data_IF_286990093947
#
_entry.id   IF_286990093947
#
_cell.length_a   1.000
_cell.length_b   1.000
_cell.length_c   1.000
_cell.angle_alpha   90.00
_cell.angle_beta   90.00
_cell.angle_gamma   90.00
#
_symmetry.space_group_name_H-M   'P 1'
#
loop_
_entity.id
_entity.type
_entity.pdbx_description
1 polymer ?
#
# COMPACT_ATOMS: atom_id res chain seq x y z
N UNK A 1 -15.80 12.92 -1.56
CA UNK A 1 -16.04 11.07 -1.42
C UNK A 1 -14.65 11.45 -0.31
N UNK A 2 -14.67 11.09 0.81
CA UNK A 2 -13.71 10.42 1.68
C UNK A 2 -13.40 8.91 1.40
N UNK A 3 -12.12 8.77 1.26
CA UNK A 3 -11.31 7.55 1.01
C UNK A 3 -10.66 7.14 1.94
N UNK A 4 -10.48 5.21 1.53
CA UNK A 4 -9.68 4.96 2.86
C UNK A 4 -8.45 4.00 1.79
N UNK A 5 -7.47 4.05 2.79
CA UNK A 5 -5.98 3.79 2.38
C UNK A 5 -5.78 2.32 2.93
N UNK A 6 -5.30 0.96 1.97
CA UNK A 6 -4.95 -0.27 2.25
C UNK A 6 -3.57 -0.05 2.02
N UNK A 7 -2.65 -0.76 2.42
CA UNK A 7 -1.34 -1.62 1.96
C UNK A 7 -1.31 -2.78 1.77
N UNK A 8 -0.69 -3.63 0.63
CA UNK A 8 -0.97 -4.96 0.74
C UNK A 8 0.84 -5.49 0.57
N UNK A 9 1.74 -6.06 1.16
CA UNK A 9 2.91 -6.37 0.92
C UNK A 9 2.65 -7.97 0.36
N UNK A 10 3.10 -7.87 -0.92
CA UNK A 10 2.96 -9.28 -1.77
C UNK A 10 4.39 -9.53 -2.16
N UNK A 11 4.68 -10.86 -1.85
CA UNK A 11 6.13 -11.95 -2.11
C UNK A 11 5.54 -12.62 -3.52
N UNK A 12 5.91 -12.04 -4.48
CA UNK A 12 5.86 -13.07 -6.20
C UNK A 12 6.60 -14.53 -5.87
N UNK A 13 7.76 -14.82 -5.01
CA UNK A 13 8.45 -15.99 -4.59
C UNK A 13 7.81 -16.46 -3.92
N UNK A 14 7.25 -16.54 -2.92
CA UNK A 14 6.38 -17.29 -1.95
C UNK A 14 4.73 -17.23 -2.21
N UNK A 15 4.53 -16.73 -3.47
CA UNK A 15 3.73 -16.82 -4.18
C UNK A 15 2.06 -16.02 -3.50
N UNK A 16 2.36 -15.40 -2.77
CA UNK A 16 1.35 -15.12 -1.41
C UNK A 16 1.50 -13.31 -1.00
N UNK A 17 -0.03 -13.14 -0.38
CA UNK A 17 0.21 -11.50 -0.09
C UNK A 17 0.61 -11.62 1.80
N UNK A 18 0.61 -10.65 2.41
CA UNK A 18 0.26 -10.06 3.90
C UNK A 18 -0.75 -9.65 3.54
N UNK A 19 -1.80 -9.43 4.69
CA UNK A 19 -3.33 -9.36 4.95
C UNK A 19 -3.18 -7.66 5.04
N UNK A 20 -4.00 -6.92 4.00
CA UNK A 20 -3.99 -5.61 4.15
C UNK A 20 -3.84 -5.21 5.23
N UNK A 21 -2.97 -3.83 5.38
CA UNK A 21 -3.16 -3.07 6.51
C UNK A 21 -3.72 -1.66 6.46
N UNK A 22 -4.78 -1.75 7.00
CA UNK A 22 -5.54 -0.11 6.96
C UNK A 22 -5.14 1.09 7.30
N UNK A 23 -4.83 2.37 6.59
CA UNK A 23 -4.51 3.57 6.97
C UNK A 23 -5.06 4.07 7.78
N UNK A 24 -4.80 4.52 9.17
CA UNK A 24 -5.34 5.05 10.32
C UNK A 24 -6.16 6.52 9.37
N UNK A 25 -5.72 7.22 8.31
CA UNK A 25 -5.92 8.66 8.05
C UNK A 25 -7.06 8.54 6.85
N UNK A 26 -8.00 9.28 6.80
CA UNK A 26 -8.90 8.91 5.90
C UNK A 26 -8.59 10.20 4.73
N UNK A 27 -8.40 10.24 3.47
CA UNK A 27 -8.17 10.94 2.50
C UNK A 27 -9.19 11.63 1.56
N UNK A 28 -9.33 13.03 1.68
CA UNK A 28 -10.38 13.86 1.03
C UNK A 28 -10.84 13.43 -0.32
N UNK A 29 -10.01 13.00 -1.19
CA UNK A 29 -10.35 12.78 -2.53
C UNK A 29 -9.71 11.17 -3.07
N UNK A 30 -9.54 10.69 -4.14
CA UNK A 30 -9.02 9.38 -4.66
C UNK A 30 -7.69 10.40 -4.65
N UNK A 31 -7.78 11.44 -5.86
CA UNK A 31 -6.12 12.19 -5.98
C UNK A 31 -5.36 11.98 -4.72
N UNK A 32 -5.54 12.33 -3.87
CA UNK A 32 -4.79 12.58 -2.40
C UNK A 32 -4.13 11.09 -1.93
N UNK A 33 -5.55 9.81 -2.05
CA UNK A 33 -5.40 8.64 -1.53
C UNK A 33 -4.37 8.39 -2.51
N UNK A 34 -4.67 8.39 -3.89
CA UNK A 34 -3.17 7.99 -4.61
C UNK A 34 -2.44 8.31 -4.32
N UNK A 35 -2.28 9.76 -4.40
CA UNK A 35 -1.11 10.26 -4.43
C UNK A 35 0.13 9.74 -3.31
N UNK A 36 -0.81 9.31 -1.88
CA UNK A 36 -0.19 9.61 -0.56
C UNK A 36 0.52 7.65 -0.62
N UNK A 37 -0.91 7.08 -1.41
CA UNK A 37 -0.02 5.49 -1.35
C UNK A 37 1.01 5.23 -2.00
N UNK A 38 1.20 6.21 -3.30
CA UNK A 38 2.49 5.70 -4.17
C UNK A 38 3.81 6.31 -3.43
N UNK A 39 3.39 7.25 -2.36
CA UNK A 39 4.48 7.76 -1.80
C UNK A 39 5.13 6.98 -0.96
N UNK A 40 3.98 6.10 -0.28
CA UNK A 40 4.28 5.36 0.93
C UNK A 40 4.59 4.37 0.52
N UNK A 41 4.31 3.45 -0.48
CA UNK A 41 4.97 2.62 -1.46
C UNK A 41 6.59 2.58 -1.16
N UNK A 42 6.63 3.72 -1.99
CA UNK A 42 8.49 4.13 -2.16
C UNK A 42 8.94 3.92 -0.97
N UNK A 43 8.05 4.52 0.38
CA UNK A 43 8.89 4.80 1.46
C UNK A 43 8.89 2.80 2.08
N UNK A 44 8.49 2.21 1.84
CA UNK A 44 8.17 0.86 2.37
C UNK A 44 9.60 -0.53 1.47
N UNK A 45 9.47 0.73 0.05
CA UNK A 45 10.48 -0.26 -0.98
C UNK A 45 11.84 0.16 0.29
N UNK A 46 11.63 1.49 0.37
CA UNK A 46 13.45 1.89 1.05
C UNK A 46 13.61 1.19 2.27
N UNK A 47 11.93 1.23 2.92
CA UNK A 47 12.57 0.39 4.41
C UNK A 47 13.03 -1.01 4.38
N UNK A 48 12.47 -1.94 3.28
CA UNK A 48 12.74 -3.02 3.28
C UNK A 48 14.04 -3.26 2.65
N UNK A 49 14.73 -2.26 1.82
CA UNK A 49 15.78 -2.61 1.45
C UNK A 49 15.97 -3.15 -0.15
N UNK A 50 17.06 -2.63 -1.14
CA UNK A 50 16.68 -3.50 -2.03
C UNK A 50 17.17 -4.95 -2.37
N UNK A 51 17.95 -5.13 -0.96
CA UNK A 51 18.67 -6.59 -1.73
C UNK A 51 17.45 -7.95 -0.76
N UNK A 52 16.21 -7.57 0.12
CA UNK A 52 15.15 -8.05 0.61
C UNK A 52 14.08 -8.56 -0.58
N UNK A 53 14.01 -7.35 -1.44
CA UNK A 53 13.01 -7.01 -2.51
C UNK A 53 13.19 -8.11 -3.46
N UNK A 54 14.48 -7.92 -4.06
CA UNK A 54 15.15 -8.75 -4.73
C UNK A 54 15.27 -10.13 -4.99
N UNK A 55 15.55 -10.33 -3.47
CA UNK A 55 15.55 -11.86 -3.33
C UNK A 55 14.33 -12.69 -2.99
N UNK A 56 13.65 -11.83 -2.10
CA UNK A 56 11.88 -12.44 -2.23
C UNK A 56 10.96 -11.92 -3.10
N UNK A 57 11.37 -10.94 -4.42
CA UNK A 57 10.27 -11.13 -5.51
C UNK A 57 9.43 -9.70 -4.47
N UNK A 58 9.42 -8.99 -3.84
CA UNK A 58 8.72 -8.69 -3.21
C UNK A 58 8.28 -7.23 -3.86
N UNK A 59 6.76 -7.11 -3.51
CA UNK A 59 6.33 -5.71 -3.85
C UNK A 59 5.45 -5.28 -3.36
N UNK A 60 4.61 -4.02 -3.36
CA UNK A 60 4.00 -3.43 -2.55
C UNK A 60 2.24 -2.92 -3.34
N UNK A 61 1.30 -3.13 -2.98
CA UNK A 61 0.16 -2.78 -3.64
C UNK A 61 -0.85 -1.71 -2.60
N UNK A 62 -1.42 -1.02 -3.49
CA UNK A 62 -2.46 -0.47 -2.20
C UNK A 62 -4.03 -0.19 -2.77
N UNK A 63 -4.60 0.08 -2.31
CA UNK A 63 -6.04 0.35 -2.25
C UNK A 63 -6.55 1.68 -2.04
N UNK A 64 -7.36 2.28 -2.90
CA UNK A 64 -8.19 3.35 -2.48
C UNK A 64 -9.85 3.11 -2.57
N UNK A 65 -10.28 3.08 -1.76
CA UNK A 65 -12.20 2.99 -1.45
C UNK A 65 -12.80 3.68 -1.20
N UNK A 66 -13.84 4.29 -1.41
CA UNK A 66 -14.75 4.87 -1.11
C UNK A 66 -15.07 4.36 0.71
N UNK A 67 -15.12 5.27 1.59
CA UNK A 67 -15.66 5.43 3.30
C UNK A 67 -17.05 5.57 3.19
N UNK A 68 -17.79 4.54 3.07
CA UNK A 68 -19.13 3.90 3.11
C UNK A 68 -20.09 4.85 4.32
N UNK A 69 -19.02 5.07 4.97
CA UNK A 69 -19.60 5.39 5.96
C UNK A 69 -19.49 7.21 6.58
N UNK A 70 -19.34 7.95 5.59
CA UNK A 70 -19.31 9.23 5.29
C UNK A 70 -20.23 9.45 4.04
#
# INVERSE_FOLDING_TARGET
MKMLLSLIICSSVAGECMPPYPWPEVFNSKYDCLYFGYEESIRKLEEIGREDINKHGMYIRFTCTPDPSI
#
